data_IF_745934354547
#
_entry.id   IF_745934354547
#
_cell.length_a   1.000
_cell.length_b   1.000
_cell.length_c   1.000
_cell.angle_alpha   90.00
_cell.angle_beta   90.00
_cell.angle_gamma   90.00
#
_symmetry.space_group_name_H-M   'P 1'
#
loop_
_entity.id
_entity.type
_entity.pdbx_description
1 polymer ?
#
# COMPACT_ATOMS: atom_id res chain seq x y z
N UNK A 1 -4.73 -11.98 -7.84
CA UNK A 1 -5.99 -12.24 -7.61
C UNK A 1 -6.56 -10.76 -7.03
N UNK A 2 -7.52 -10.42 -8.42
CA UNK A 2 -7.70 -8.75 -7.88
C UNK A 2 -8.95 -8.96 -7.24
N UNK A 3 -8.91 -7.93 -5.96
CA UNK A 3 -10.32 -8.01 -4.92
C UNK A 3 -11.69 -7.62 -5.98
N UNK A 4 -11.90 -7.71 -7.08
CA UNK A 4 -13.54 -7.46 -7.55
C UNK A 4 -14.41 -7.96 -6.72
N UNK A 5 -14.95 -7.50 -5.90
CA UNK A 5 -16.34 -7.81 -5.05
C UNK A 5 -16.11 -7.61 -3.42
N UNK A 6 -15.40 -7.05 -3.20
CA UNK A 6 -15.44 -6.67 -1.47
C UNK A 6 -16.65 -5.37 -1.29
N UNK A 7 -17.01 -5.32 -0.75
CA UNK A 7 -17.79 -3.81 -0.43
C UNK A 7 -16.59 -3.16 0.28
N UNK A 8 -16.64 -1.68 -0.19
CA UNK A 8 -15.64 -0.61 0.55
C UNK A 8 -16.33 -0.65 2.33
N UNK A 9 -14.92 -0.58 3.13
CA UNK A 9 -15.21 -0.76 4.07
C UNK A 9 -15.63 0.61 4.58
N UNK A 10 -16.70 0.42 5.22
CA UNK A 10 -17.73 1.76 5.60
C UNK A 10 -17.34 2.20 7.37
N UNK A 11 -16.63 1.53 8.01
CA UNK A 11 -16.18 1.50 9.43
C UNK A 11 -14.91 1.58 9.56
N UNK A 12 -14.33 2.56 10.82
CA UNK A 12 -12.78 2.36 11.25
C UNK A 12 -12.55 0.48 11.14
N UNK A 13 -13.38 -0.09 12.28
CA UNK A 13 -13.47 -1.39 12.40
C UNK A 13 -12.65 -2.22 11.23
N UNK A 14 -13.62 -2.71 10.12
CA UNK A 14 -13.63 -2.87 8.85
C UNK A 14 -12.42 -2.27 8.07
N UNK A 15 -12.27 -1.59 8.35
CA UNK A 15 -10.85 -0.67 7.54
C UNK A 15 -9.43 -1.23 8.16
N UNK A 16 -9.56 -1.50 9.62
CA UNK A 16 -8.12 -2.06 10.36
C UNK A 16 -8.55 -3.46 9.67
N UNK A 17 -9.57 -4.33 10.14
CA UNK A 17 -9.55 -5.91 9.74
C UNK A 17 -8.63 -6.12 8.39
N UNK A 18 -9.31 -5.14 7.35
CA UNK A 18 -8.47 -4.79 5.97
C UNK A 18 -7.03 -4.64 6.27
N UNK A 19 -6.73 -3.61 6.86
CA UNK A 19 -5.39 -3.83 6.66
C UNK A 19 -4.66 -4.93 7.52
N UNK A 20 -5.33 -5.23 8.70
CA UNK A 20 -4.48 -6.07 9.04
C UNK A 20 -4.23 -7.22 8.38
N UNK A 21 -5.26 -7.59 7.57
CA UNK A 21 -4.88 -9.22 6.67
C UNK A 21 -4.04 -8.61 5.46
N UNK A 22 -3.43 -7.28 5.02
CA UNK A 22 -3.07 -7.19 4.66
C UNK A 22 -1.28 -7.35 5.02
N UNK A 23 -0.97 -6.66 6.40
CA UNK A 23 0.15 -7.27 7.01
C UNK A 23 0.27 -8.67 6.98
N UNK A 24 -0.15 -9.06 7.61
CA UNK A 24 -0.29 -11.03 7.33
C UNK A 24 -0.20 -11.30 6.32
N UNK A 25 -0.46 -11.13 5.53
CA UNK A 25 -0.49 -11.70 4.04
C UNK A 25 1.22 -11.91 3.68
N UNK A 26 1.39 -13.46 3.39
CA UNK A 26 2.70 -13.36 3.47
C UNK A 26 3.59 -13.57 1.78
N UNK A 27 2.56 -13.05 1.23
CA UNK A 27 3.25 -13.06 -0.32
C UNK A 27 3.19 -11.48 -0.37
N UNK A 28 3.11 -10.67 0.22
CA UNK A 28 2.75 -9.01 0.31
C UNK A 28 4.02 -8.77 1.59
N UNK A 29 4.19 -7.47 1.27
CA UNK A 29 4.78 -6.35 2.40
C UNK A 29 3.84 -5.07 2.02
N UNK A 30 3.35 -4.37 3.50
CA UNK A 30 2.39 -3.58 3.33
C UNK A 30 3.53 -2.20 4.03
N UNK A 31 2.94 -1.17 3.05
CA UNK A 31 3.73 0.03 3.80
C UNK A 31 2.76 1.12 4.06
N UNK A 32 2.60 1.88 5.46
CA UNK A 32 2.57 3.05 5.69
C UNK A 32 3.30 4.06 5.02
N UNK A 33 2.91 5.23 4.36
CA UNK A 33 3.78 5.81 3.77
C UNK A 33 3.20 7.51 4.94
N UNK A 34 4.45 8.06 5.63
CA UNK A 34 4.08 9.08 6.50
C UNK A 34 4.88 10.15 5.94
N UNK A 35 4.60 11.40 6.81
CA UNK A 35 5.39 12.34 6.27
C UNK A 35 6.72 12.86 7.37
N UNK A 36 7.83 12.58 6.97
CA UNK A 36 8.66 12.80 8.20
C UNK A 36 9.20 13.30 9.16
N UNK A 37 8.70 14.48 8.74
CA UNK A 37 8.58 15.85 9.55
C UNK A 37 7.74 15.90 10.76
N UNK A 38 6.20 15.97 10.60
CA UNK A 38 5.23 15.84 11.20
C UNK A 38 4.95 14.16 11.80
N UNK A 39 5.22 12.97 11.64
CA UNK A 39 4.77 11.93 11.31
C UNK A 39 3.47 11.42 11.15
N UNK A 40 2.72 12.18 10.43
CA UNK A 40 1.47 12.63 10.09
C UNK A 40 1.53 11.09 8.81
N UNK A 41 0.47 10.29 9.03
CA UNK A 41 -0.16 9.33 8.05
C UNK A 41 -0.49 9.85 6.45
N UNK A 42 0.26 9.56 5.72
CA UNK A 42 -0.25 10.24 4.11
C UNK A 42 -0.69 9.30 3.53
N UNK A 43 -0.80 7.99 3.71
CA UNK A 43 -2.08 6.82 2.72
C UNK A 43 -0.65 5.49 3.16
N UNK A 44 -1.07 4.59 2.45
CA UNK A 44 -0.59 3.20 1.99
C UNK A 44 0.08 2.78 0.78
N UNK A 45 1.01 1.74 0.65
CA UNK A 45 1.47 1.19 -0.89
C UNK A 45 2.04 0.03 -0.41
N UNK A 46 1.86 -1.23 -0.96
CA UNK A 46 2.10 -2.70 -1.08
C UNK A 46 3.34 -2.87 -1.85
N UNK A 47 4.02 -4.16 -1.60
CA UNK A 47 4.35 -4.99 -3.12
C UNK A 47 3.72 -6.10 -2.58
N UNK A 48 3.22 -6.68 -3.65
CA UNK A 48 2.07 -7.72 -3.94
C UNK A 48 2.34 -8.68 -4.36
N UNK A 49 1.90 -10.31 -4.01
CA UNK A 49 1.98 -11.21 -5.14
C UNK A 49 2.90 -11.76 -5.17
N UNK A 50 4.54 -11.48 -4.33
CA UNK A 50 5.42 -12.07 -4.67
C UNK A 50 5.56 -13.42 -5.36
N UNK A 51 6.42 -13.56 -6.19
CA UNK A 51 6.99 -14.57 -7.06
C UNK A 51 8.44 -15.09 -7.36
N UNK A 52 8.61 -15.63 -6.50
CA UNK A 52 10.48 -15.84 -6.12
C UNK A 52 10.95 -16.79 -7.80
N UNK A 53 9.85 -17.27 -8.41
CA UNK A 53 10.04 -18.29 -10.13
C UNK A 53 10.19 -17.29 -10.79
N UNK A 54 9.17 -16.13 -11.16
CA UNK A 54 9.24 -15.62 -11.57
C UNK A 54 9.75 -14.00 -12.31
N UNK A 55 10.68 -14.11 -10.75
CA UNK A 55 10.98 -12.61 -10.15
C UNK A 55 10.15 -11.23 -10.56
N UNK A 56 8.98 -11.60 -9.75
CA UNK A 56 7.78 -10.75 -9.72
C UNK A 56 7.22 -10.36 -9.09
N UNK A 57 6.99 -9.08 -8.67
CA UNK A 57 5.73 -8.26 -7.60
C UNK A 57 5.05 -7.36 -8.21
N UNK A 58 3.89 -7.17 -6.99
CA UNK A 58 2.91 -5.99 -7.79
C UNK A 58 2.77 -5.01 -7.36
N UNK A 59 2.79 -3.84 -7.77
CA UNK A 59 2.77 -2.47 -6.65
C UNK A 59 1.12 -2.26 -6.52
N UNK A 60 0.52 -2.26 -5.73
CA UNK A 60 -0.63 -2.31 -5.09
C UNK A 60 -0.85 -2.21 -4.03
N UNK A 61 -2.29 -1.59 -3.78
CA UNK A 61 -2.82 -1.00 -2.44
C UNK A 61 -2.07 -0.09 -2.22
N UNK A 62 -2.32 1.03 -2.85
CA UNK A 62 -1.81 2.29 -3.13
C UNK A 62 -3.55 3.21 -2.62
N UNK A 63 -3.65 4.22 -1.39
CA UNK A 63 -4.37 4.74 -1.24
C UNK A 63 -3.82 6.14 -0.86
N UNK A 64 -4.33 7.52 -0.76
CA UNK A 64 -3.61 8.58 -0.28
C UNK A 64 -4.61 9.33 0.23
N UNK A 65 -5.05 9.93 0.75
CA UNK A 65 -6.02 11.11 0.78
C UNK A 65 -5.86 11.96 0.11
N UNK A 66 -7.30 12.48 -0.38
CA UNK A 66 -7.86 12.74 -1.36
C UNK A 66 -6.87 14.61 -1.45
N UNK A 67 -6.15 15.32 -0.49
CA UNK A 67 -5.54 16.28 -0.54
C UNK A 67 -3.92 16.02 -1.33
N UNK A 68 -3.84 14.87 -1.22
CA UNK A 68 -2.36 14.55 -1.65
C UNK A 68 -2.21 14.24 -3.01
N UNK A 69 -3.60 13.87 -3.64
CA UNK A 69 -3.66 13.30 -5.22
C UNK A 69 -2.77 14.22 -6.49
N UNK A 70 -2.40 14.11 -7.02
CA UNK A 70 -1.85 15.03 -7.96
C UNK A 70 -0.56 15.79 -7.40
N UNK A 71 0.19 15.25 -6.12
CA UNK A 71 1.03 15.98 -5.42
C UNK A 71 2.63 14.89 -5.97
N UNK A 72 3.46 14.93 -5.06
CA UNK A 72 4.95 14.53 -5.22
C UNK A 72 4.94 13.23 -3.85
N UNK A 73 3.61 12.85 -3.38
CA UNK A 73 3.48 12.07 -2.57
C UNK A 73 3.47 10.61 -3.05
N UNK A 74 2.92 10.35 -4.40
CA UNK A 74 2.75 8.92 -4.81
C UNK A 74 3.75 8.83 -5.95
N UNK A 75 4.68 9.93 -6.89
CA UNK A 75 6.35 9.87 -7.23
C UNK A 75 7.45 8.93 -6.06
N UNK A 76 7.52 10.25 -5.16
CA UNK A 76 8.32 9.49 -4.21
C UNK A 76 7.93 8.46 -3.37
N UNK A 77 6.64 7.97 -3.18
CA UNK A 77 6.80 6.43 -2.72
C UNK A 77 7.02 5.50 -3.24
N UNK A 78 7.03 5.70 -5.04
CA UNK A 78 7.09 4.91 -5.71
C UNK A 78 8.40 4.55 -5.85
N UNK A 79 9.30 5.76 -6.06
CA UNK A 79 10.73 5.54 -6.29
C UNK A 79 11.39 5.48 -5.11
N UNK A 80 10.69 5.48 -3.70
CA UNK A 80 11.13 4.62 -2.45
C UNK A 80 10.58 3.30 -2.83
N UNK A 81 9.96 2.72 -3.04
CA UNK A 81 9.44 1.31 -3.07
C UNK A 81 10.16 0.02 -4.18
N UNK A 82 10.57 1.08 -5.65
CA UNK A 82 11.05 0.23 -6.53
C UNK A 82 12.63 0.30 -6.38
N UNK A 83 13.06 1.09 -5.50
CA UNK A 83 14.63 1.28 -4.79
C UNK A 83 14.55 0.83 -3.75
N UNK A 84 13.93 0.42 -3.07
CA UNK A 84 13.80 -0.98 -2.43
C UNK A 84 13.99 -2.05 -2.65
N UNK A 85 13.30 -2.64 -4.15
CA UNK A 85 13.21 -3.69 -4.49
C UNK A 85 14.13 -3.87 -5.67
N UNK A 86 15.16 -3.18 -6.18
CA UNK A 86 15.68 -3.12 -7.17
C UNK A 86 17.55 -2.48 -6.77
#
# INVERSE_FOLDING_TARGET
MGMNGRALPTTSHELSGLFAARVEDPAGLAFAVTDQRTGALLGTTALNGFEPAQQRAEVGGTFFGRQLWGTHVNPVSRHALLSFAF
#
